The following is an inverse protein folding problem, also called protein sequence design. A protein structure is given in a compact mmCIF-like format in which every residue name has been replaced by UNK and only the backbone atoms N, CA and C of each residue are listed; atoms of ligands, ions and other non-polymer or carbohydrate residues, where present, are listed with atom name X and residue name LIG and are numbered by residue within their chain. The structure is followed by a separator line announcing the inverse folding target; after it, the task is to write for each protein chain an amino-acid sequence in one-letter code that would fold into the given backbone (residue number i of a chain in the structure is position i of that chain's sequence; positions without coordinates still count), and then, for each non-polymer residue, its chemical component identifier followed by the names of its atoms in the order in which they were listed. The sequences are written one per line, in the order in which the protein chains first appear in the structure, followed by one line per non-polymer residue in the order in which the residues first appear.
data_IF_582848572559
#
_entry.id   IF_582848572559
#
_cell.length_a   1.000
_cell.length_b   1.000
_cell.length_c   1.000
_cell.angle_alpha   90.00
_cell.angle_beta   90.00
_cell.angle_gamma   90.00
#
_symmetry.space_group_name_H-M   'P 1'
#
loop_
_entity.id
_entity.type
_entity.pdbx_description
1 polymer ?
#
# COMPACT_ATOMS: atom_id res chain seq x y z
N UNK A 1 15.65 36.09 4.41
CA UNK A 1 16.97 35.62 5.94
C UNK A 1 15.61 35.57 7.26
N UNK A 2 14.50 35.66 7.07
CA UNK A 2 13.91 34.94 8.55
C UNK A 2 12.81 33.34 8.58
N UNK A 3 13.01 33.09 6.88
CA UNK A 3 12.40 31.74 7.41
C UNK A 3 12.99 30.51 7.41
N UNK A 4 14.54 30.51 6.92
CA UNK A 4 15.30 29.91 6.83
C UNK A 4 16.12 29.71 8.34
N UNK A 5 15.47 30.66 8.87
CA UNK A 5 15.66 30.55 10.80
C UNK A 5 14.53 29.84 10.96
N UNK A 6 13.56 29.72 10.11
CA UNK A 6 12.12 28.94 10.59
C UNK A 6 12.68 27.62 10.32
N UNK A 7 12.91 27.17 9.52
CA UNK A 7 13.05 25.64 9.15
C UNK A 7 14.11 24.92 10.27
N UNK A 8 15.56 25.87 10.53
CA UNK A 8 16.32 25.73 11.62
C UNK A 8 15.69 25.65 12.93
N UNK A 9 15.17 26.56 13.21
CA UNK A 9 14.63 26.64 14.46
C UNK A 9 13.11 25.24 15.09
N UNK A 10 12.49 25.15 13.74
CA UNK A 10 11.58 23.97 14.18
C UNK A 10 12.46 22.81 14.10
N UNK A 11 14.03 22.59 14.29
CA UNK A 11 14.38 21.54 13.76
C UNK A 11 15.75 21.89 15.10
N UNK A 12 15.24 23.18 16.03
CA UNK A 12 16.52 22.83 16.97
C UNK A 12 15.36 22.34 18.30
N UNK A 13 16.14 21.51 18.55
CA UNK A 13 15.80 20.48 19.54
C UNK A 13 15.47 21.19 21.15
N UNK A 14 16.29 22.67 21.25
CA UNK A 14 15.35 23.15 22.60
C UNK A 14 14.49 24.26 23.15
N UNK A 15 13.28 23.59 22.72
CA UNK A 15 12.08 23.46 23.40
C UNK A 15 11.01 24.15 22.13
N UNK A 16 10.64 22.84 21.11
CA UNK A 16 9.69 22.77 20.39
C UNK A 16 8.55 23.48 20.69
N UNK A 17 7.60 24.05 20.61
CA UNK A 17 6.32 24.23 20.89
C UNK A 17 5.28 24.10 19.95
N UNK A 18 5.46 23.62 18.43
CA UNK A 18 4.50 23.71 17.75
C UNK A 18 4.01 22.07 17.84
N UNK A 19 2.84 21.32 17.28
CA UNK A 19 2.24 20.78 17.32
C UNK A 19 3.07 18.99 17.57
N UNK A 20 2.69 18.10 18.63
CA UNK A 20 3.14 17.06 18.65
C UNK A 20 2.31 15.80 17.21
N UNK A 21 3.00 14.97 16.93
CA UNK A 21 2.76 13.48 16.58
C UNK A 21 3.59 12.81 17.45
N UNK A 22 2.46 12.18 18.06
CA UNK A 22 2.97 10.67 18.72
C UNK A 22 3.90 11.07 19.98
N UNK A 23 3.39 12.18 20.45
CA UNK A 23 4.06 13.38 21.70
C UNK A 23 6.00 13.76 21.22
N UNK A 24 6.56 13.83 19.96
CA UNK A 24 7.35 14.47 20.02
C UNK A 24 7.24 15.27 18.56
N UNK A 25 8.57 16.48 18.34
CA UNK A 25 8.39 16.89 17.13
C UNK A 25 7.72 15.86 16.12
N UNK A 26 7.23 16.54 14.79
CA UNK A 26 6.47 15.43 13.80
C UNK A 26 7.81 16.01 12.81
N UNK A 27 8.96 16.39 13.10
CA UNK A 27 10.11 16.13 12.42
C UNK A 27 10.77 15.17 12.27
N UNK A 28 10.84 14.77 13.43
CA UNK A 28 11.78 13.41 14.03
C UNK A 28 11.47 11.95 13.31
N UNK A 29 10.14 12.05 12.64
CA UNK A 29 9.99 10.94 12.19
C UNK A 29 10.42 10.61 10.77
N UNK A 30 11.60 11.36 10.35
CA UNK A 30 12.58 11.48 9.91
C UNK A 30 13.71 11.20 10.22
N UNK A 31 14.89 9.96 9.86
CA UNK A 31 15.79 10.15 10.56
C UNK A 31 16.82 11.45 10.27
N UNK A 32 17.76 12.09 11.29
CA UNK A 32 18.39 12.87 11.01
C UNK A 32 19.29 12.79 9.90
N UNK A 33 19.66 11.99 9.17
CA UNK A 33 20.94 12.29 8.32
C UNK A 33 19.77 12.45 6.99
N UNK A 34 18.21 12.39 7.04
CA UNK A 34 17.70 12.42 5.66
C UNK A 34 17.00 13.80 5.94
N UNK A 35 16.65 14.44 7.00
CA UNK A 35 15.64 15.78 7.61
C UNK A 35 16.97 16.44 7.10
N UNK A 36 18.38 16.41 7.07
CA UNK A 36 19.45 17.56 6.92
C UNK A 36 19.61 17.33 5.60
N UNK A 37 19.56 16.44 4.81
CA UNK A 37 19.72 16.23 2.85
C UNK A 37 18.40 16.94 2.62
N UNK A 38 17.28 16.93 3.48
CA UNK A 38 15.82 17.24 2.44
C UNK A 38 16.40 18.61 3.35
N UNK A 39 16.58 19.56 4.33
CA UNK A 39 16.67 21.15 4.18
C UNK A 39 17.49 21.80 3.57
N UNK A 40 19.13 20.61 3.40
CA UNK A 40 20.35 21.02 2.19
C UNK A 40 20.02 21.34 0.95
N UNK A 41 18.60 20.24 0.37
CA UNK A 41 18.34 20.47 -1.22
C UNK A 41 18.08 21.47 -1.55
N UNK A 42 18.22 21.89 -2.71
CA UNK A 42 17.38 23.05 -3.75
C UNK A 42 16.39 22.94 -3.66
N UNK A 43 15.41 21.56 -4.05
CA UNK A 43 13.88 21.82 -3.78
C UNK A 43 13.38 22.21 -2.50
N UNK A 44 13.87 21.74 -1.25
CA UNK A 44 13.64 22.81 -0.44
C UNK A 44 13.20 24.03 0.10
N UNK A 45 14.85 24.40 -0.38
CA UNK A 45 15.31 25.92 -0.38
C UNK A 45 14.40 27.02 -1.12
N UNK A 46 13.97 26.32 -2.66
CA UNK A 46 13.13 27.15 -3.60
C UNK A 46 11.84 26.70 -3.82
N UNK A 47 11.92 25.63 -3.15
CA UNK A 47 10.20 25.25 -4.02
C UNK A 47 9.12 25.11 -2.39
N UNK A 48 9.85 24.53 -1.46
CA UNK A 48 9.38 24.22 -0.27
C UNK A 48 9.29 25.74 0.85
N UNK A 49 9.81 26.42 0.18
CA UNK A 49 9.77 28.20 1.24
C UNK A 49 8.55 28.52 1.31
N UNK A 50 8.24 28.97 2.22
CA UNK A 50 7.20 29.79 2.50
C UNK A 50 6.03 29.02 2.63
N UNK A 51 5.75 27.83 1.80
CA UNK A 51 4.55 27.04 1.39
C UNK A 51 3.74 26.80 2.64
N UNK A 52 2.33 26.93 2.80
CA UNK A 52 1.09 26.32 3.66
C UNK A 52 0.51 25.45 3.04
N UNK A 53 -0.66 24.89 3.70
CA UNK A 53 -1.23 24.15 3.12
C UNK A 53 -1.96 24.05 1.66
N UNK A 54 -2.78 25.64 1.00
CA UNK A 54 -3.12 25.55 0.23
C UNK A 54 -2.10 25.50 -0.80
N UNK A 55 -1.11 26.06 -1.01
CA UNK A 55 0.48 26.77 -1.67
C UNK A 55 1.03 25.09 -1.98
N UNK A 56 1.27 23.59 -0.92
CA UNK A 56 1.62 23.30 -0.94
C UNK A 56 1.43 21.96 -1.92
N UNK A 57 -0.47 22.21 -2.46
CA UNK A 57 -1.02 21.54 -3.38
C UNK A 57 -0.81 21.75 -4.81
N UNK A 58 -0.48 23.01 -4.77
CA UNK A 58 0.23 23.45 -6.23
C UNK A 58 1.12 22.29 -6.61
N UNK A 59 2.19 22.80 -5.52
CA UNK A 59 3.65 21.84 -5.53
C UNK A 59 3.45 20.02 -5.91
N UNK A 60 2.17 19.89 -5.19
CA UNK A 60 2.19 18.49 -5.09
C UNK A 60 1.19 17.76 -6.46
N UNK A 61 0.66 18.65 -6.96
CA UNK A 61 0.13 18.32 -8.36
C UNK A 61 1.49 18.25 -9.32
N UNK A 62 2.18 18.93 -9.22
CA UNK A 62 3.46 18.93 -9.79
C UNK A 62 4.29 17.65 -9.85
N UNK A 63 4.07 16.82 -9.17
CA UNK A 63 4.91 15.65 -8.71
C UNK A 63 4.88 14.37 -9.90
N UNK A 64 5.86 14.19 -10.33
CA UNK A 64 5.64 12.83 -11.27
C UNK A 64 6.50 11.48 -11.25
N UNK A 65 7.08 11.46 -9.34
CA UNK A 65 6.85 10.26 -9.19
C UNK A 65 7.29 10.14 -7.67
N UNK A 66 6.96 9.59 -7.30
CA UNK A 66 7.35 8.83 -5.54
C UNK A 66 8.70 8.71 -5.11
N UNK A 67 9.12 8.62 -3.94
CA UNK A 67 10.53 7.99 -3.60
C UNK A 67 11.04 8.97 -2.48
N UNK A 68 12.26 8.06 -1.98
CA UNK A 68 12.62 8.48 -0.89
C UNK A 68 14.34 9.72 -1.07
N UNK A 69 15.48 8.92 -0.74
CA UNK A 69 16.13 9.42 -0.91
C UNK A 69 17.71 8.79 -2.20
N UNK A 70 17.94 9.07 -3.32
CA UNK A 70 18.41 8.52 -4.56
C UNK A 70 19.91 8.97 -4.72
N UNK A 71 20.76 8.23 -5.39
CA UNK A 71 22.15 8.20 -5.82
C UNK A 71 23.34 8.16 -4.99
N UNK A 72 24.57 8.41 -5.25
CA UNK A 72 25.80 8.24 -4.52
C UNK A 72 25.43 9.35 -2.94
N UNK A 73 25.10 10.78 -3.68
CA UNK A 73 24.36 11.50 -2.47
C UNK A 73 23.47 11.75 -2.02
N UNK A 74 22.71 10.90 -1.92
CA UNK A 74 21.40 10.33 -1.26
C UNK A 74 20.48 12.20 -1.59
N UNK A 75 20.37 12.00 -2.61
CA UNK A 75 19.54 13.16 -2.98
C UNK A 75 17.99 12.93 -2.86
N UNK A 76 17.85 14.11 -1.71
CA UNK A 76 16.21 13.62 -1.39
C UNK A 76 15.10 14.26 -2.65
N UNK A 77 14.23 12.92 -2.80
CA UNK A 77 13.12 13.62 -3.58
C UNK A 77 12.10 14.41 -3.65
N UNK A 78 11.76 15.34 -4.49
CA UNK A 78 10.65 16.27 -4.35
C UNK A 78 9.23 15.63 -3.52
N UNK A 79 8.69 14.78 -3.57
CA UNK A 79 7.91 13.88 -2.75
C UNK A 79 8.19 13.90 -1.35
N UNK A 80 9.56 13.37 -1.19
CA UNK A 80 10.25 13.06 0.10
C UNK A 80 10.18 14.79 0.90
N UNK A 81 10.73 15.88 0.19
CA UNK A 81 10.58 17.15 0.69
C UNK A 81 8.92 17.89 1.08
N UNK A 82 7.86 17.31 -0.08
CA UNK A 82 6.80 17.71 -0.04
C UNK A 82 5.70 17.26 1.48
N UNK A 83 6.21 15.39 1.91
CA UNK A 83 5.99 15.24 2.95
C UNK A 83 6.40 15.57 4.31
N UNK A 84 7.89 15.85 4.40
CA UNK A 84 8.34 16.60 5.58
C UNK A 84 7.74 17.95 5.71
N UNK A 85 7.46 18.79 4.65
CA UNK A 85 6.74 19.79 4.59
C UNK A 85 5.51 20.25 5.18
N UNK A 86 4.96 18.74 5.24
CA UNK A 86 3.79 18.47 5.84
C UNK A 86 3.63 18.22 7.25
N UNK A 87 4.62 17.59 7.76
CA UNK A 87 4.99 17.77 8.46
C UNK A 87 5.34 18.48 9.43
N UNK A 88 5.78 19.18 9.02
CA UNK A 88 6.35 20.74 9.23
C UNK A 88 4.69 22.13 9.80
N UNK A 89 4.10 21.55 9.02
CA UNK A 89 2.65 22.33 8.64
C UNK A 89 1.83 21.68 9.18
N UNK A 90 1.69 20.60 9.86
CA UNK A 90 0.58 19.71 10.97
C UNK A 90 -0.77 20.00 10.41
N UNK A 91 -0.68 20.21 9.03
CA UNK A 91 -2.46 20.17 8.37
C UNK A 91 -3.65 19.61 8.92
N UNK A 92 -4.42 20.27 8.93
CA UNK A 92 -5.91 19.99 9.64
C UNK A 92 -6.15 18.94 8.67
N UNK A 93 -6.99 17.09 9.55
CA UNK A 93 -7.01 16.23 8.99
C UNK A 93 -7.98 16.42 7.78
N UNK A 94 -8.90 17.21 8.44
CA UNK A 94 -10.03 17.48 6.64
C UNK A 94 -8.86 17.79 5.53
N UNK A 95 -8.26 18.18 5.94
CA UNK A 95 -7.11 18.76 4.36
C UNK A 95 -6.23 17.62 4.05
N UNK A 96 -5.90 16.74 4.31
CA UNK A 96 -5.45 15.71 4.70
C UNK A 96 -6.22 14.64 3.61
N UNK A 97 -7.67 14.79 4.33
CA UNK A 97 -8.44 13.83 3.54
C UNK A 97 -8.89 14.40 2.09
N UNK A 98 -9.12 15.49 1.95
CA UNK A 98 -9.18 15.74 0.87
C UNK A 98 -8.11 15.86 -0.55
N UNK A 99 -6.67 16.18 0.36
CA UNK A 99 -6.04 15.50 -1.04
C UNK A 99 -5.67 14.03 -1.31
N UNK A 100 -6.73 12.71 -0.20
CA UNK A 100 -6.20 11.78 -0.49
C UNK A 100 -7.43 11.11 -1.37
N UNK A 101 -8.50 12.32 -1.02
CA UNK A 101 -9.93 11.81 -2.11
C UNK A 101 -9.54 12.01 -3.74
N UNK A 102 -8.50 13.09 -3.88
CA UNK A 102 -8.79 13.48 -5.49
C UNK A 102 -8.28 12.42 -6.28
N UNK A 103 -9.19 11.88 -7.17
CA UNK A 103 -9.03 11.55 -8.39
C UNK A 103 -7.63 11.97 -9.38
N UNK A 104 -8.18 12.88 -9.83
CA UNK A 104 -6.87 13.30 -10.60
C UNK A 104 -5.65 13.25 -10.35
N UNK A 105 -5.50 13.70 -9.48
CA UNK A 105 -3.38 13.53 -8.95
C UNK A 105 -3.44 12.19 -7.75
N UNK A 106 -2.87 11.39 -8.45
CA UNK A 106 -2.38 9.81 -8.46
C UNK A 106 -0.99 10.04 -7.15
N UNK A 107 -0.49 11.23 -7.94
CA UNK A 107 1.12 11.57 -6.84
C UNK A 107 0.35 12.44 -5.41
N UNK A 108 -0.59 13.25 -5.65
CA UNK A 108 -1.12 13.80 -4.52
C UNK A 108 -1.41 12.83 -3.23
N UNK A 109 -2.50 11.88 -4.32
CA UNK A 109 -2.87 10.75 -2.98
C UNK A 109 -2.24 9.80 -2.65
N UNK A 110 -1.21 9.36 -3.09
CA UNK A 110 -0.11 8.89 -2.63
C UNK A 110 1.03 9.85 -1.34
N UNK A 111 1.38 10.66 -1.89
CA UNK A 111 1.58 11.87 -0.68
C UNK A 111 0.75 12.01 0.09
N UNK A 112 -0.74 12.21 0.33
CA UNK A 112 -1.33 12.15 1.52
C UNK A 112 -1.37 10.62 2.65
N UNK A 113 -1.69 9.48 1.47
CA UNK A 113 -1.62 8.11 1.81
C UNK A 113 -0.34 8.02 2.79
N UNK A 114 0.61 8.94 2.64
CA UNK A 114 2.42 8.14 3.19
C UNK A 114 2.36 9.54 4.80
N UNK A 115 1.46 10.62 4.38
CA UNK A 115 1.69 11.08 5.62
C UNK A 115 0.69 10.78 6.22
N UNK A 116 -0.49 10.49 6.50
CA UNK A 116 -1.18 10.02 7.30
C UNK A 116 -0.54 8.32 7.88
N UNK A 117 0.00 7.57 6.76
CA UNK A 117 0.87 6.51 7.57
C UNK A 117 1.60 6.89 8.64
N UNK A 118 2.36 8.17 8.67
CA UNK A 118 3.13 8.76 9.64
C UNK A 118 2.67 9.43 10.68
N UNK A 119 1.52 9.73 10.14
CA UNK A 119 0.92 11.02 11.37
C UNK A 119 -0.59 10.48 12.06
N UNK A 120 -0.83 10.18 11.87
CA UNK A 120 -2.30 9.46 12.39
C UNK A 120 -1.81 8.35 13.77
N UNK A 121 -2.13 8.67 14.83
CA UNK A 121 -2.06 8.16 16.22
C UNK A 121 -2.57 6.76 16.89
N UNK A 122 -3.48 6.48 15.81
CA UNK A 122 -4.66 5.16 16.38
C UNK A 122 -4.44 4.60 14.74
N UNK A 123 -3.56 3.29 15.25
CA UNK A 123 -3.73 1.98 14.05
C UNK A 123 -4.96 1.73 13.58
N UNK A 124 -6.34 2.01 13.75
CA UNK A 124 -7.60 1.78 13.43
C UNK A 124 -7.72 3.14 11.97
N UNK A 125 -7.58 3.78 12.38
CA UNK A 125 -7.99 4.76 11.44
C UNK A 125 -6.86 4.87 10.20
N UNK A 126 -5.80 4.34 10.71
CA UNK A 126 -4.62 4.24 9.17
C UNK A 126 -5.46 2.99 8.39
N UNK A 127 -5.84 2.12 8.90
CA UNK A 127 -6.37 0.84 8.20
C UNK A 127 -7.52 1.09 7.18
N UNK A 128 -8.75 1.76 8.32
CA UNK A 128 -9.83 2.34 7.54
C UNK A 128 -10.02 3.31 6.51
N UNK A 129 -8.61 4.29 6.90
CA UNK A 129 -8.81 5.11 5.98
C UNK A 129 -7.83 4.68 4.58
N UNK A 130 -6.67 3.64 4.62
CA UNK A 130 -6.28 3.86 3.29
C UNK A 130 -6.34 2.52 2.69
N UNK A 131 -7.16 1.72 3.23
CA UNK A 131 -7.64 0.45 2.52
C UNK A 131 -8.60 0.66 1.56
N UNK A 132 -9.77 1.84 1.97
CA UNK A 132 -10.13 1.46 0.24
C UNK A 132 -9.35 1.87 -0.98
N UNK A 133 -8.16 2.25 -0.67
CA UNK A 133 -7.10 2.59 -1.70
C UNK A 133 -6.16 1.34 -2.32
N UNK A 134 -6.87 0.23 -1.57
CA UNK A 134 -6.33 -0.95 -2.56
C UNK A 134 -6.93 -1.75 -3.61
N UNK A 135 -7.59 -0.47 -4.06
CA UNK A 135 -8.29 -1.17 -5.44
C UNK A 135 -7.73 -0.23 -6.54
N UNK A 136 -6.79 0.69 -5.93
CA UNK A 136 -6.43 1.81 -7.25
C UNK A 136 -5.10 1.36 -7.66
N UNK A 137 -5.75 0.73 -8.93
CA UNK A 137 -4.55 -0.03 -10.00
C UNK A 137 -3.94 1.13 -10.66
N UNK A 138 -3.56 2.78 -10.18
CA UNK A 138 -3.31 3.47 -11.03
C UNK A 138 -1.40 3.43 -10.73
N UNK A 139 -0.82 3.37 -12.44
CA UNK A 139 0.75 3.23 -12.59
C UNK A 139 1.14 4.47 -11.76
N UNK A 140 2.25 4.15 -10.59
CA UNK A 140 3.11 5.13 -10.37
C UNK A 140 4.70 5.08 -10.67
N UNK A 141 4.95 5.85 -10.87
CA UNK A 141 6.85 5.96 -11.35
C UNK A 141 7.47 5.78 -9.68
N UNK A 142 8.09 5.12 -9.26
CA UNK A 142 9.17 4.85 -7.88
C UNK A 142 10.41 5.43 -8.36
N UNK A 143 11.53 6.58 -7.53
CA UNK A 143 12.01 6.63 -7.47
C UNK A 143 13.03 5.48 -6.20
N UNK A 144 13.79 4.04 -6.73
CA UNK A 144 14.48 3.96 -6.07
C UNK A 144 16.51 4.34 -5.66
N UNK A 145 16.63 3.97 -4.69
CA UNK A 145 18.09 4.32 -4.41
C UNK A 145 18.88 4.21 -6.06
N UNK A 146 18.73 3.26 -6.91
CA UNK A 146 19.55 3.05 -7.99
C UNK A 146 18.78 3.37 -9.03
N UNK A 147 17.76 3.18 -9.24
CA UNK A 147 17.09 3.52 -10.50
C UNK A 147 15.57 3.94 -10.73
N UNK A 148 14.89 3.55 -11.08
CA UNK A 148 13.44 3.74 -11.81
C UNK A 148 12.56 2.30 -11.57
N UNK A 149 11.68 2.10 -10.45
CA UNK A 149 10.56 1.03 -11.36
C UNK A 149 9.18 1.57 -11.33
N UNK A 150 8.48 0.83 -11.98
CA UNK A 150 7.15 1.02 -12.06
C UNK A 150 6.27 -0.09 -10.47
N UNK A 151 5.61 0.52 -10.34
CA UNK A 151 4.41 0.37 -9.15
C UNK A 151 3.37 1.20 -9.29
N UNK A 152 2.24 0.77 -8.45
CA UNK A 152 0.83 1.02 -8.59
C UNK A 152 0.67 1.59 -6.66
N UNK A 153 -0.82 2.07 -7.38
CA UNK A 153 -1.26 3.05 -5.84
C UNK A 153 -1.59 2.08 -4.89
N UNK A 154 -1.98 0.93 -5.16
CA UNK A 154 -2.76 -0.28 -4.72
C UNK A 154 -1.11 -1.49 -3.45
N UNK A 155 -0.13 -1.16 -4.58
CA UNK A 155 0.98 -1.65 -4.27
C UNK A 155 2.12 -0.78 -3.12
N UNK A 156 1.87 0.42 -3.37
CA UNK A 156 1.88 1.66 -2.33
C UNK A 156 1.27 1.67 -0.77
N UNK A 157 0.06 1.78 -1.18
CA UNK A 157 -0.72 1.90 -0.06
C UNK A 157 -0.77 0.08 0.84
N UNK A 158 -0.53 -1.18 0.32
CA UNK A 158 0.21 -1.82 0.96
C UNK A 158 1.58 -2.19 1.35
N UNK A 159 2.02 -1.40 0.99
CA UNK A 159 3.82 -1.66 1.23
C UNK A 159 3.70 0.16 2.75
N UNK A 160 3.20 1.07 2.83
CA UNK A 160 2.57 1.56 4.13
C UNK A 160 2.05 0.70 4.59
N UNK A 161 1.09 -0.09 4.61
CA UNK A 161 0.07 -1.18 5.70
C UNK A 161 1.43 -1.73 6.31
N UNK A 162 1.98 -2.75 5.47
CA UNK A 162 2.74 -3.80 5.85
C UNK A 162 4.40 -3.47 6.28
N UNK A 163 5.00 -3.05 5.51
CA UNK A 163 6.56 -2.78 5.26
C UNK A 163 6.79 -1.97 6.48
N UNK A 164 7.98 -2.25 7.15
CA UNK A 164 8.79 -1.45 8.34
C UNK A 164 9.04 0.07 7.57
N UNK A 165 9.41 -0.18 6.57
CA UNK A 165 10.02 0.94 6.23
C UNK A 165 10.07 1.43 4.28
N UNK A 166 9.63 2.59 4.15
CA UNK A 166 9.33 2.86 2.80
C UNK A 166 9.49 4.40 2.85
N UNK A 167 10.41 4.81 1.22
CA UNK A 167 10.26 5.89 0.64
C UNK A 167 11.88 6.22 1.74
N UNK A 168 12.80 5.35 2.48
CA UNK A 168 14.19 5.98 3.09
C UNK A 168 13.42 6.48 4.18
N UNK A 169 12.55 6.21 4.78
CA UNK A 169 11.80 6.73 6.44
C UNK A 169 11.19 5.50 6.60
N UNK A 170 11.83 5.45 8.50
CA UNK A 170 11.36 4.37 8.73
C UNK A 170 9.42 4.62 9.28
N UNK A 171 8.73 3.66 8.91
CA UNK A 171 7.32 4.21 9.67
C UNK A 171 7.13 3.71 11.37
N UNK A 172 6.49 4.34 11.58
CA UNK A 172 6.02 3.93 13.08
C UNK A 172 5.34 3.11 13.20
N UNK A 173 5.62 2.13 14.30
CA UNK A 173 5.09 0.79 14.34
C UNK A 173 3.55 1.16 14.71
N UNK A 174 3.20 0.07 13.80
CA UNK A 174 1.33 -0.27 14.08
C UNK A 174 1.16 -1.53 14.58
N UNK A 175 0.26 -2.22 15.42
CA UNK A 175 -0.56 -3.00 15.67
C UNK A 175 -0.74 -3.84 14.46
N UNK A 176 -0.59 -5.15 14.04
CA UNK A 176 -0.58 -5.89 13.23
C UNK A 176 -2.20 -6.26 12.77
N UNK A 177 -2.93 -5.88 11.97
CA UNK A 177 -3.90 -6.02 11.53
C UNK A 177 -4.91 -7.24 12.10
N UNK A 178 -4.42 -8.57 12.14
CA UNK A 178 -5.03 -9.60 12.90
C UNK A 178 -5.21 -9.21 14.41
N UNK A 179 -3.89 -8.64 15.17
CA UNK A 179 -4.73 -8.47 16.62
C UNK A 179 -5.78 -7.42 16.77
N UNK A 180 -5.90 -6.12 16.07
CA UNK A 180 -6.93 -5.74 16.03
C UNK A 180 -8.13 -5.69 15.63
N UNK A 181 -8.19 -7.30 14.79
CA UNK A 181 -9.71 -7.84 14.89
C UNK A 181 -9.81 -8.52 15.89
N UNK A 182 -8.88 -9.55 16.77
CA UNK A 182 -8.74 -9.82 17.69
C UNK A 182 -9.32 -8.96 18.99
N UNK A 183 -9.56 -7.74 18.65
CA UNK A 183 -9.68 -7.06 20.03
C UNK A 183 -10.60 -6.20 20.17
N UNK A 184 -11.45 -6.52 18.76
CA UNK A 184 -12.80 -5.71 18.67
C UNK A 184 -12.63 -4.10 17.90
N UNK A 185 -11.58 -3.83 17.84
CA UNK A 185 -10.54 -2.31 17.34
C UNK A 185 -10.91 -2.29 15.89
N UNK A 186 -11.13 -3.29 14.93
CA UNK A 186 -11.71 -3.63 13.32
C UNK A 186 -12.23 -4.50 13.08
N UNK A 187 -12.92 -4.51 12.00
CA UNK A 187 -14.02 -5.46 11.62
C UNK A 187 -12.90 -5.92 10.55
N UNK A 188 -13.20 -7.56 10.26
CA UNK A 188 -13.25 -8.48 9.05
C UNK A 188 -12.81 -7.85 7.68
N UNK A 189 -11.62 -7.48 7.23
CA UNK A 189 -11.66 -6.47 6.23
C UNK A 189 -12.36 -7.24 4.70
N UNK A 190 -13.53 -6.61 4.51
CA UNK A 190 -14.21 -6.93 3.26
C UNK A 190 -13.08 -6.94 1.72
N UNK A 191 -12.63 -7.96 1.09
CA UNK A 191 -11.98 -7.35 0.13
C UNK A 191 -13.16 -7.04 -1.30
N UNK A 192 -12.85 -5.88 -2.18
CA UNK A 192 -13.16 -5.73 -3.53
C UNK A 192 -13.46 -6.77 -4.53
N UNK A 193 -12.55 -7.82 -4.18
CA UNK A 193 -12.72 -9.34 -5.21
C UNK A 193 -13.41 -10.45 -4.29
N UNK A 194 -13.79 -10.29 -3.18
CA UNK A 194 -14.35 -11.29 -1.79
C UNK A 194 -15.58 -11.67 -2.95
N UNK A 195 -16.71 -10.93 -3.23
CA UNK A 195 -17.80 -11.24 -4.12
C UNK A 195 -17.16 -11.55 -5.38
N UNK A 196 -16.30 -11.97 -6.08
CA UNK A 196 -16.24 -12.47 -7.65
C UNK A 196 -15.37 -13.61 -7.12
N UNK A 197 -14.41 -13.81 -6.30
CA UNK A 197 -14.29 -14.73 -5.78
C UNK A 197 -14.99 -16.42 -5.35
N UNK A 198 -16.04 -15.52 -4.31
CA UNK A 198 -17.41 -16.59 -4.09
C UNK A 198 -18.48 -17.10 -5.09
N UNK A 199 -18.61 -16.09 -6.07
CA UNK A 199 -18.97 -16.37 -7.53
C UNK A 199 -18.75 -17.52 -8.02
N UNK A 200 -17.06 -17.26 -8.27
CA UNK A 200 -16.26 -18.79 -9.23
C UNK A 200 -16.30 -19.85 -8.49
N UNK A 201 -15.85 -20.07 -6.79
CA UNK A 201 -15.79 -20.90 -5.81
C UNK A 201 -17.81 -21.58 -6.26
N UNK A 202 -18.45 -21.01 -6.47
CA UNK A 202 -20.00 -21.58 -6.09
C UNK A 202 -19.66 -22.30 -7.88
N UNK A 203 -19.46 -21.50 -8.64
CA UNK A 203 -19.52 -22.28 -10.31
C UNK A 203 -18.58 -23.60 -10.32
N UNK A 204 -17.75 -23.75 -9.58
CA UNK A 204 -16.90 -24.72 -9.64
C UNK A 204 -17.61 -25.86 -9.02
N UNK A 205 -18.13 -25.38 -7.98
CA UNK A 205 -19.23 -26.46 -6.97
C UNK A 205 -20.18 -27.04 -7.63
N UNK A 206 -20.87 -26.30 -8.69
CA UNK A 206 -21.54 -26.69 -9.57
C UNK A 206 -21.07 -27.55 -11.17
N UNK A 207 -19.78 -27.49 -11.66
CA UNK A 207 -19.37 -28.37 -12.53
C UNK A 207 -18.88 -29.42 -11.81
N UNK A 208 -18.01 -29.87 -10.69
CA UNK A 208 -17.49 -30.69 -9.63
C UNK A 208 -18.65 -31.70 -9.70
N UNK A 209 -20.12 -31.63 -9.69
CA UNK A 209 -20.93 -32.54 -9.78
C UNK A 209 -21.44 -33.55 -11.12
N UNK A 210 -21.09 -33.15 -12.28
CA UNK A 210 -21.15 -33.43 -13.26
C UNK A 210 -20.56 -34.82 -14.09
N UNK A 211 -19.29 -34.92 -13.50
CA UNK A 211 -18.19 -35.90 -14.10
C UNK A 211 -18.37 -36.92 -13.28
N UNK A 212 -19.24 -37.72 -12.81
CA UNK A 212 -19.37 -39.02 -12.14
C UNK A 212 -20.47 -40.14 -12.52
N UNK A 213 -20.35 -40.54 -13.81
CA UNK A 213 -21.41 -41.55 -14.39
C UNK A 213 -20.20 -42.22 -15.10
N UNK A 214 -19.51 -43.27 -14.46
CA UNK A 214 -18.71 -44.27 -15.35
C UNK A 214 -19.92 -45.32 -15.61
N UNK A 215 -20.90 -45.33 -16.91
CA UNK A 215 -21.40 -46.46 -16.82
C UNK A 215 -21.28 -47.67 -17.13
N UNK A 216 -21.50 -48.75 -15.54
CA UNK A 216 -20.29 -49.85 -15.89
C UNK A 216 -21.57 -51.12 -16.50
N UNK A 217 -21.19 -50.81 -17.80
CA UNK A 217 -22.12 -52.04 -18.64
C UNK A 217 -22.23 -53.17 -18.27
N UNK A 218 -23.10 -53.87 -17.50
CA UNK A 218 -23.35 -55.32 -17.20
C UNK A 218 -24.42 -56.00 -18.07
N UNK A 219 -23.43 -56.74 -18.99
CA UNK A 219 -24.25 -57.56 -20.09
C UNK A 219 -24.20 -59.01 -19.29
N UNK A 220 -26.00 -58.87 -19.44
CA UNK A 220 -26.78 -60.80 -18.96
C UNK A 220 -27.49 -60.98 -19.61
N UNK A 221 -27.51 -61.81 -19.89
CA UNK A 221 -29.01 -62.67 -19.90
C UNK A 221 -29.58 -62.48 -21.79
N UNK A 222 -29.65 -63.76 -22.37
CA UNK A 222 -29.47 -65.62 -22.23
C UNK A 222 -30.03 -65.85 -23.28
N UNK A 223 -29.58 -67.50 -23.45
CA UNK A 223 -30.55 -68.65 -23.67
C UNK A 223 -30.17 -69.36 -25.22
N UNK A 224 -30.94 -70.56 -25.73
CA UNK A 224 -29.18 -71.57 -25.75
C UNK A 224 -29.58 -72.26 -27.25
N UNK A 225 -28.79 -73.30 -26.16
CA UNK A 225 -28.70 -74.69 -27.38
C UNK A 225 -27.95 -74.20 -28.75
N UNK A 226 -27.26 -75.17 -29.42
CA UNK A 226 -27.04 -76.93 -28.93
C UNK A 226 -25.75 -76.97 -30.37
N UNK A 227 -25.32 -77.93 -29.99
CA UNK A 227 -24.41 -79.25 -30.18
C UNK A 227 -23.29 -79.32 -31.61
N UNK A 228 -21.81 -79.12 -31.30
CA UNK A 228 -21.53 -80.13 -32.00
C UNK A 228 -20.07 -80.48 -31.53
N UNK A 229 -19.98 -81.51 -31.04
CA UNK A 229 -18.05 -82.36 -31.09
C UNK A 229 -17.01 -81.80 -32.20
N UNK A 230 -15.88 -81.58 -31.67
CA UNK A 230 -14.97 -82.90 -31.68
C UNK A 230 -13.59 -82.76 -31.20
N UNK A 231 -13.08 -83.80 -31.15
CA UNK A 231 -11.93 -84.07 -30.35
C UNK A 231 -10.81 -84.07 -30.48
N UNK A 232 -9.92 -84.19 -29.38
CA UNK A 232 -8.42 -84.97 -29.62
C UNK A 232 -7.23 -83.38 -29.44
N UNK A 233 -5.76 -83.63 -28.69
CA UNK A 233 -5.17 -84.50 -27.88
C UNK A 233 -3.79 -84.07 -27.77
N UNK A 234 -2.75 -83.77 -26.65
CA UNK A 234 -1.56 -84.33 -26.81
C UNK A 234 -1.48 -83.16 -25.92
N UNK A 235 -0.80 -83.21 -24.35
CA UNK A 235 0.51 -83.59 -23.76
C UNK A 235 1.65 -82.93 -24.92
N UNK A 236 2.67 -82.32 -24.10
CA UNK A 236 3.74 -82.51 -23.25
C UNK A 236 3.56 -80.70 -22.30
#
# INVERSE_FOLDING_TARGET
MAHQADAKKFLDERGYQGALIRGDNPLKLFEKPVRDRIVDSYYWKEQCFGLNAATLLDRAVELNFIGGTYGVAQKPTPFLCLVFKMLQLTPDRDIVLFYLQQEDFKYLRALAAFYIRLAWEKDEEVYTTLEPYLTDMRKLKRRTREGWALTHVDEFIDDLLIKSRVCATTLPKINPRLFLEDEDRLEPRESALGEELEELDNEDEQHGASEGEVEELANGNGRPLSDRSDSKSGED
#
